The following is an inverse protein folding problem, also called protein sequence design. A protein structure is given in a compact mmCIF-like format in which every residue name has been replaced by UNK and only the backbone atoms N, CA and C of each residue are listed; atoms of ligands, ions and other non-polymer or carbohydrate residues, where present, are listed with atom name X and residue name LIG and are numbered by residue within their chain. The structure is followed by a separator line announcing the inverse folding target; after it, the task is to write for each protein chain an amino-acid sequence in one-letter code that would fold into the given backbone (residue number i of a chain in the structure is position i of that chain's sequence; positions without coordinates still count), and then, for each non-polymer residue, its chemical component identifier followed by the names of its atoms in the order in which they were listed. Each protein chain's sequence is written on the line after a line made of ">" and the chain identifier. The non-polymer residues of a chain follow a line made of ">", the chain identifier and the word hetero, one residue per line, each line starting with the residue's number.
data_IF_331546611256
#
_entry.id   IF_331546611256
#
_cell.length_a   1.000
_cell.length_b   1.000
_cell.length_c   1.000
_cell.angle_alpha   90.00
_cell.angle_beta   90.00
_cell.angle_gamma   90.00
#
_symmetry.space_group_name_H-M   'P 1'
#
loop_
_entity.id
_entity.type
_entity.pdbx_description
1 polymer ?
#
# COMPACT_ATOMS: atom_id res chain seq x y z
N UNK A 1 6.60 7.67 13.53
CA UNK A 1 7.16 7.58 14.64
C UNK A 1 8.48 8.10 14.34
N UNK A 2 8.25 9.61 15.40
CA UNK A 2 8.85 10.69 15.32
C UNK A 2 10.63 10.78 16.48
N UNK A 3 11.68 10.58 15.81
CA UNK A 3 13.51 10.53 16.36
C UNK A 3 14.12 9.47 16.37
N UNK A 4 13.42 8.01 15.68
CA UNK A 4 14.96 7.53 15.51
C UNK A 4 14.84 7.29 13.75
N UNK A 5 15.67 7.88 12.91
CA UNK A 5 15.77 7.48 11.24
C UNK A 5 16.39 5.83 11.73
N UNK A 6 15.54 4.91 11.02
CA UNK A 6 15.39 3.97 10.71
C UNK A 6 17.29 4.09 9.63
N UNK A 7 18.09 3.21 10.62
CA UNK A 7 19.34 2.95 9.90
C UNK A 7 19.35 2.24 8.65
N UNK A 8 20.08 3.15 7.46
CA UNK A 8 20.21 2.32 6.57
C UNK A 8 20.66 0.85 6.35
N UNK A 9 21.14 0.63 7.29
CA UNK A 9 21.88 -0.78 8.00
C UNK A 9 20.21 -2.10 8.08
N UNK A 10 19.40 -1.33 8.76
CA UNK A 10 18.09 -2.07 9.05
C UNK A 10 17.71 -2.34 7.75
N UNK A 11 17.30 -1.47 6.62
CA UNK A 11 16.73 -1.37 5.42
C UNK A 11 17.51 -2.44 5.17
N UNK A 12 19.07 -2.24 4.21
CA UNK A 12 19.76 -3.42 4.12
C UNK A 12 19.09 -5.11 4.18
N UNK A 13 19.25 -5.35 5.80
CA UNK A 13 19.06 -6.50 6.32
C UNK A 13 17.53 -6.96 5.98
N UNK A 14 16.26 -5.97 5.71
CA UNK A 14 15.06 -6.53 5.08
C UNK A 14 14.99 -7.02 3.66
N UNK A 15 15.77 -6.15 3.01
CA UNK A 15 15.86 -6.28 1.86
C UNK A 15 16.71 -7.30 1.11
N UNK A 16 17.75 -7.98 2.31
CA UNK A 16 18.45 -9.60 1.95
C UNK A 16 17.85 -10.77 2.18
N UNK A 17 16.71 -10.45 3.23
CA UNK A 17 16.03 -11.81 3.42
C UNK A 17 14.48 -11.94 2.56
N UNK A 18 13.82 -10.52 2.38
CA UNK A 18 12.87 -10.56 1.36
C UNK A 18 13.76 -11.57 0.40
N UNK A 19 14.52 -10.81 -0.34
CA UNK A 19 15.18 -11.89 -1.53
C UNK A 19 14.98 -13.28 -1.04
N UNK A 20 15.24 -13.90 -0.30
CA UNK A 20 16.30 -14.98 0.39
C UNK A 20 14.73 -15.57 -0.14
N UNK A 21 13.08 -14.78 0.98
CA UNK A 21 11.86 -15.61 0.54
C UNK A 21 11.04 -15.39 -0.40
N UNK A 22 11.67 -13.88 -1.65
CA UNK A 22 11.01 -14.09 -3.02
C UNK A 22 10.94 -14.85 -3.79
N UNK A 23 12.48 -15.85 -3.40
CA UNK A 23 13.16 -16.75 -4.49
C UNK A 23 12.44 -18.21 -4.00
N UNK A 24 11.47 -18.05 -2.91
CA UNK A 24 10.99 -19.50 -2.93
C UNK A 24 9.35 -19.27 -3.20
N UNK A 25 8.33 -17.91 -3.48
CA UNK A 25 7.37 -17.60 -4.04
C UNK A 25 6.75 -17.94 -5.47
N UNK A 26 6.09 -18.97 -5.40
CA UNK A 26 5.62 -18.99 -6.90
C UNK A 26 5.14 -18.01 -7.46
N UNK A 27 5.79 -17.40 -9.04
CA UNK A 27 4.74 -16.59 -10.30
C UNK A 27 3.83 -16.80 -10.18
N UNK A 28 2.83 -16.05 -10.35
CA UNK A 28 1.81 -16.62 -10.71
C UNK A 28 1.59 -15.75 -11.89
N UNK A 29 1.57 -16.75 -13.34
CA UNK A 29 1.91 -16.40 -14.71
C UNK A 29 0.42 -15.61 -15.36
N UNK A 30 0.44 -14.35 -15.58
CA UNK A 30 -0.77 -13.95 -16.20
C UNK A 30 0.20 -13.98 -17.90
N UNK A 31 -0.94 -14.68 -18.71
CA UNK A 31 -0.25 -14.91 -20.42
C UNK A 31 0.17 -13.57 -20.98
N UNK A 32 1.20 -13.71 -21.47
CA UNK A 32 1.74 -12.87 -22.70
C UNK A 32 2.07 -13.91 -23.95
N UNK A 33 0.78 -13.98 -25.07
CA UNK A 33 1.23 -14.14 -26.63
C UNK A 33 1.70 -13.43 -27.26
N UNK A 34 3.12 -14.11 -27.74
CA UNK A 34 3.84 -13.95 -28.49
C UNK A 34 4.17 -14.38 -29.93
N UNK A 35 3.25 -14.58 -30.71
CA UNK A 35 3.76 -15.07 -32.36
C UNK A 35 4.75 -14.42 -32.63
N UNK A 36 6.09 -15.39 -33.03
CA UNK A 36 7.19 -15.05 -33.52
C UNK A 36 7.13 -15.49 -34.94
N UNK A 37 7.74 -14.64 -35.54
CA UNK A 37 8.27 -14.83 -36.95
C UNK A 37 9.53 -13.92 -37.14
N UNK A 38 10.73 -14.29 -38.01
CA UNK A 38 11.72 -14.31 -37.86
C UNK A 38 12.66 -12.63 -38.42
N UNK A 39 13.92 -12.49 -38.06
CA UNK A 39 14.81 -11.26 -38.80
C UNK A 39 14.77 -11.33 -40.01
N UNK A 40 15.02 -10.00 -40.37
CA UNK A 40 15.75 -9.72 -41.53
C UNK A 40 16.70 -8.07 -41.55
N UNK A 41 17.63 -8.20 -41.04
CA UNK A 41 18.90 -7.47 -40.88
C UNK A 41 18.61 -5.69 -41.96
N UNK A 42 18.51 -4.84 -41.32
CA UNK A 42 18.99 -3.92 -42.00
C UNK A 42 19.39 -2.63 -41.57
N UNK A 43 20.15 -1.93 -42.38
CA UNK A 43 21.52 -1.28 -41.80
C UNK A 43 21.17 0.21 -41.72
N UNK A 44 19.74 0.92 -41.36
CA UNK A 44 19.46 1.67 -41.64
C UNK A 44 19.06 2.58 -39.83
N UNK A 45 19.26 1.81 -38.34
CA UNK A 45 18.72 1.96 -37.41
C UNK A 45 19.21 2.69 -36.65
N UNK A 46 20.44 3.35 -37.04
CA UNK A 46 21.56 4.04 -36.13
C UNK A 46 20.92 5.68 -36.41
N UNK A 47 20.54 6.24 -37.52
CA UNK A 47 20.46 7.47 -37.45
C UNK A 47 18.65 8.23 -36.60
N UNK A 48 17.82 6.82 -36.81
CA UNK A 48 16.55 7.34 -35.91
C UNK A 48 16.49 6.93 -34.79
N UNK A 49 17.57 6.31 -34.04
CA UNK A 49 17.86 6.05 -32.58
C UNK A 49 18.25 7.38 -32.31
N UNK A 50 19.27 8.00 -33.17
CA UNK A 50 19.93 9.43 -32.42
C UNK A 50 19.08 10.96 -32.34
N UNK A 51 18.26 10.81 -33.23
CA UNK A 51 17.21 11.65 -33.27
C UNK A 51 15.97 11.75 -32.24
N UNK A 52 15.62 10.21 -32.05
CA UNK A 52 14.68 9.69 -31.06
C UNK A 52 15.05 10.22 -29.58
N UNK A 53 16.66 10.08 -29.22
CA UNK A 53 17.37 10.23 -28.45
C UNK A 53 17.68 11.63 -28.24
N UNK A 54 18.39 12.51 -29.14
CA UNK A 54 18.13 13.90 -29.01
C UNK A 54 16.65 14.81 -28.49
N UNK A 55 15.73 13.80 -29.12
CA UNK A 55 14.56 14.71 -28.88
C UNK A 55 14.07 14.50 -27.36
N UNK A 56 14.61 13.14 -26.84
CA UNK A 56 14.17 12.78 -25.76
C UNK A 56 15.26 13.36 -24.59
N UNK A 57 16.58 13.91 -24.46
CA UNK A 57 17.03 14.92 -24.06
C UNK A 57 16.72 16.23 -23.61
N UNK A 58 16.43 16.41 -25.32
CA UNK A 58 15.70 18.29 -25.60
C UNK A 58 14.56 18.06 -24.74
N UNK A 59 13.36 17.24 -24.51
CA UNK A 59 12.39 17.01 -23.43
C UNK A 59 12.51 17.18 -22.15
N UNK A 60 13.70 16.70 -21.52
CA UNK A 60 14.32 16.28 -20.49
C UNK A 60 14.81 17.50 -20.01
N UNK A 61 15.56 18.28 -20.86
CA UNK A 61 16.35 19.65 -20.70
C UNK A 61 15.14 20.86 -20.55
N UNK A 62 14.06 20.76 -20.67
CA UNK A 62 13.15 21.61 -21.21
C UNK A 62 12.34 21.39 -19.54
N UNK A 63 11.93 20.48 -19.28
CA UNK A 63 11.40 19.77 -18.18
C UNK A 63 12.14 20.24 -16.81
N UNK A 64 13.61 20.17 -17.15
CA UNK A 64 14.50 20.49 -16.38
C UNK A 64 14.44 22.86 -15.74
N UNK A 65 14.51 22.96 -16.64
CA UNK A 65 14.53 23.75 -16.62
C UNK A 65 12.81 24.87 -16.36
N UNK A 66 11.86 24.09 -16.62
CA UNK A 66 10.39 24.62 -15.83
C UNK A 66 10.39 24.18 -14.59
N UNK A 67 11.36 22.86 -14.43
CA UNK A 67 11.04 22.35 -12.30
C UNK A 67 11.96 24.16 -12.00
N UNK A 68 13.29 24.03 -12.55
CA UNK A 68 13.87 25.24 -11.80
C UNK A 68 13.21 26.66 -11.80
N UNK A 69 12.67 27.04 -12.64
CA UNK A 69 11.47 28.39 -12.73
C UNK A 69 10.64 27.74 -11.57
N UNK A 70 10.24 26.86 -11.57
CA UNK A 70 8.91 26.66 -10.29
C UNK A 70 9.85 26.88 -9.07
N UNK A 71 11.02 26.05 -9.11
CA UNK A 71 11.41 26.12 -7.54
C UNK A 71 11.69 27.84 -7.06
N UNK A 72 11.86 28.59 -7.74
CA UNK A 72 12.29 29.64 -7.83
C UNK A 72 11.28 30.68 -7.58
N UNK A 73 10.16 29.97 -8.32
CA UNK A 73 8.79 30.96 -7.71
C UNK A 73 8.21 30.48 -6.45
N UNK A 74 8.61 29.12 -6.17
CA UNK A 74 8.58 28.97 -4.63
C UNK A 74 9.08 29.81 -3.81
N UNK A 75 10.36 29.73 -3.84
CA UNK A 75 11.77 30.08 -3.13
C UNK A 75 11.21 31.61 -2.96
N UNK A 76 10.89 32.60 -4.29
CA UNK A 76 10.49 33.88 -4.06
C UNK A 76 9.22 35.08 -2.94
N UNK A 77 9.70 35.71 -1.89
CA UNK A 77 9.29 36.24 -0.71
C UNK A 77 7.91 36.56 -1.06
N UNK A 78 7.58 36.69 -2.53
CA UNK A 78 6.34 37.68 -3.15
C UNK A 78 5.09 36.34 -3.84
N UNK A 79 5.70 35.03 -3.08
CA UNK A 79 5.19 33.94 -3.66
C UNK A 79 3.64 33.63 -3.32
N UNK A 80 2.36 34.09 -4.55
CA UNK A 80 1.46 33.88 -4.51
C UNK A 80 0.02 33.15 -5.41
N UNK A 81 -0.87 33.01 -4.97
CA UNK A 81 -1.54 31.89 -5.84
C UNK A 81 -1.52 32.78 -6.88
N UNK A 82 -1.75 33.79 -7.21
CA UNK A 82 -1.86 34.71 -8.96
C UNK A 82 -0.47 34.16 -9.49
N UNK A 83 0.19 34.03 -8.84
CA UNK A 83 1.91 33.62 -9.30
C UNK A 83 1.78 32.09 -9.76
N UNK A 84 1.15 31.35 -8.48
CA UNK A 84 1.36 29.34 -8.74
C UNK A 84 -0.06 29.28 -9.97
N UNK A 85 -1.17 29.95 -9.68
CA UNK A 85 -2.14 30.14 -11.40
C UNK A 85 -1.76 30.07 -12.67
N UNK A 86 -0.72 31.47 -12.19
CA UNK A 86 -0.77 32.11 -14.01
C UNK A 86 0.95 30.92 -14.54
N UNK A 87 1.52 30.14 -13.92
CA UNK A 87 2.72 29.26 -13.87
C UNK A 87 1.81 28.24 -14.78
N UNK A 88 0.79 27.72 -13.59
CA UNK A 88 -0.10 26.23 -14.11
C UNK A 88 -0.63 26.88 -15.37
N UNK A 89 -1.03 27.48 -16.05
CA UNK A 89 -2.17 28.29 -17.55
C UNK A 89 -0.68 28.19 -18.39
N UNK A 90 0.62 28.33 -17.91
CA UNK A 90 1.56 28.51 -19.19
C UNK A 90 1.67 26.90 -19.49
N UNK A 91 2.23 25.76 -17.92
CA UNK A 91 1.99 24.48 -18.65
C UNK A 91 0.91 24.11 -19.44
N UNK A 92 -0.58 24.28 -19.24
CA UNK A 92 -1.40 24.24 -20.01
C UNK A 92 -1.40 24.26 -21.39
N UNK A 93 -0.84 25.54 -21.63
CA UNK A 93 -0.41 26.58 -22.82
C UNK A 93 0.45 25.84 -23.31
N UNK A 94 1.67 25.03 -23.02
CA UNK A 94 2.51 24.36 -23.46
C UNK A 94 2.31 22.46 -23.90
N UNK A 95 0.89 22.81 -23.12
CA UNK A 95 -0.14 21.16 -23.96
C UNK A 95 0.83 19.97 -22.57
N UNK A 96 1.52 20.52 -21.32
CA UNK A 96 2.18 19.50 -20.49
C UNK A 96 1.30 18.54 -19.58
N UNK A 97 -0.39 19.32 -19.49
CA UNK A 97 -1.05 19.05 -19.06
C UNK A 97 -2.49 18.34 -19.08
N UNK A 98 -2.36 18.18 -20.47
CA UNK A 98 -3.42 17.40 -21.37
C UNK A 98 -3.72 16.01 -20.62
N UNK A 99 -3.35 14.99 -20.09
CA UNK A 99 -3.22 13.57 -19.53
C UNK A 99 -3.03 12.57 -20.42
N UNK A 100 -1.75 13.17 -21.51
CA UNK A 100 -1.63 12.20 -22.64
C UNK A 100 -0.12 11.51 -22.08
N UNK A 101 0.72 10.96 -23.22
CA UNK A 101 2.03 10.26 -22.71
C UNK A 101 3.41 11.20 -22.60
N UNK A 102 2.70 12.69 -23.58
CA UNK A 102 3.96 13.64 -22.78
C UNK A 102 3.69 14.20 -21.59
N UNK A 103 2.29 14.53 -20.82
CA UNK A 103 1.74 14.61 -19.05
C UNK A 103 2.46 13.53 -18.49
N UNK A 104 2.79 12.67 -18.62
CA UNK A 104 2.94 11.09 -17.94
C UNK A 104 5.07 11.08 -17.77
N UNK A 105 5.37 11.68 -19.25
CA UNK A 105 6.61 12.03 -19.43
C UNK A 105 7.10 13.01 -18.19
N UNK A 106 6.35 13.94 -18.73
CA UNK A 106 6.54 15.40 -17.76
C UNK A 106 6.56 15.06 -16.59
N UNK A 107 5.75 14.45 -15.42
CA UNK A 107 5.60 14.28 -14.03
C UNK A 107 6.52 12.91 -13.54
N UNK A 108 6.82 12.04 -14.82
CA UNK A 108 8.14 11.55 -14.41
C UNK A 108 9.33 11.85 -14.12
N UNK A 109 10.21 12.69 -15.24
CA UNK A 109 11.12 13.28 -15.02
C UNK A 109 11.07 14.14 -14.22
N UNK A 110 9.75 14.77 -13.36
CA UNK A 110 10.11 16.18 -12.06
C UNK A 110 9.75 14.94 -11.20
N UNK A 111 9.53 13.96 -11.11
CA UNK A 111 9.84 12.94 -9.88
C UNK A 111 11.35 12.65 -9.73
N UNK A 112 11.95 12.22 -10.83
CA UNK A 112 13.06 11.78 -10.64
C UNK A 112 13.92 13.07 -10.63
N UNK A 113 13.90 14.30 -10.75
CA UNK A 113 14.72 15.41 -11.05
C UNK A 113 14.43 15.66 -9.25
N UNK A 114 13.32 15.83 -8.61
CA UNK A 114 13.07 16.32 -7.23
C UNK A 114 13.81 15.07 -6.63
N UNK A 115 13.73 14.35 -6.67
CA UNK A 115 14.38 12.75 -6.00
C UNK A 115 15.84 12.97 -6.13
N UNK A 116 16.33 13.70 -6.87
CA UNK A 116 17.95 13.19 -7.81
C UNK A 116 18.11 14.84 -6.34
N UNK A 117 17.86 15.56 -6.44
CA UNK A 117 17.91 16.94 -6.28
C UNK A 117 17.85 17.25 -4.63
N UNK A 118 16.75 16.38 -3.94
CA UNK A 118 16.94 15.80 -2.68
C UNK A 118 17.89 15.37 -1.73
N UNK A 119 18.53 14.31 -2.82
CA UNK A 119 19.56 13.54 -2.14
C UNK A 119 21.50 13.93 -2.75
N UNK A 120 21.28 14.91 -2.99
CA UNK A 120 22.34 15.49 -3.24
C UNK A 120 22.92 15.98 -2.11
N UNK A 121 24.22 15.74 -1.51
CA UNK A 121 24.68 15.50 -0.46
C UNK A 121 25.59 17.06 -0.73
N UNK A 122 25.21 18.35 -0.58
CA UNK A 122 26.04 19.28 -0.15
C UNK A 122 27.46 18.60 0.04
N UNK A 123 28.33 18.08 -0.77
CA UNK A 123 29.52 17.76 -0.45
C UNK A 123 30.25 19.78 -0.18
N UNK A 124 30.42 20.11 0.90
CA UNK A 124 30.94 21.37 1.04
C UNK A 124 32.16 20.44 2.00
N UNK A 125 33.19 20.27 1.05
CA UNK A 125 34.52 19.81 1.98
C UNK A 125 34.88 21.10 2.81
N UNK A 126 34.67 21.13 4.01
CA UNK A 126 35.30 21.64 4.78
C UNK A 126 36.58 21.27 5.40
N UNK A 127 38.03 21.68 4.94
CA UNK A 127 39.36 20.81 5.26
C UNK A 127 39.38 20.57 6.66
N UNK A 128 39.11 19.45 7.75
CA UNK A 128 40.31 19.03 8.62
C UNK A 128 38.46 18.68 9.76
N UNK A 129 37.54 18.33 9.25
CA UNK A 129 36.50 17.82 10.38
C UNK A 129 36.48 15.77 9.82
N UNK A 130 36.52 15.25 11.41
CA UNK A 130 35.98 13.84 10.28
C UNK A 130 34.43 14.06 11.38
N UNK A 131 33.52 14.21 9.85
CA UNK A 131 32.21 14.12 10.08
C UNK A 131 31.91 13.03 9.50
N UNK A 132 30.75 12.60 10.70
CA UNK A 132 30.17 11.36 10.59
C UNK A 132 29.04 11.84 9.28
N UNK A 133 28.78 10.36 8.95
CA UNK A 133 28.33 10.68 7.25
C UNK A 133 26.44 10.59 7.56
N UNK A 134 26.25 11.80 7.58
CA UNK A 134 24.87 11.93 7.94
C UNK A 134 24.55 12.66 6.48
N UNK A 135 23.71 11.63 5.78
CA UNK A 135 23.17 11.86 4.37
C UNK A 135 22.09 13.00 4.47
N UNK A 136 22.68 14.57 4.30
CA UNK A 136 21.66 15.32 4.94
C UNK A 136 20.81 15.49 3.68
N UNK A 137 19.04 15.50 3.66
CA UNK A 137 18.25 15.30 2.58
C UNK A 137 17.81 16.65 2.55
N UNK A 138 17.45 17.61 1.68
CA UNK A 138 17.22 18.71 0.96
C UNK A 138 15.42 18.35 0.28
N UNK A 139 14.57 18.48 1.56
CA UNK A 139 13.23 18.91 1.02
C UNK A 139 12.62 19.39 0.05
N UNK A 140 13.55 20.68 -0.37
CA UNK A 140 12.46 21.61 -1.02
C UNK A 140 12.15 21.46 -2.01
N UNK A 141 12.90 20.53 -2.91
CA UNK A 141 12.71 20.21 -4.37
C UNK A 141 11.24 19.13 -3.67
N UNK A 142 11.96 18.45 -3.38
CA UNK A 142 10.18 17.25 -3.44
C UNK A 142 9.31 18.70 -2.58
N UNK A 143 8.85 19.24 -1.95
CA UNK A 143 7.91 20.19 -1.46
C UNK A 143 7.56 21.22 -2.51
N UNK A 144 8.16 21.15 -3.59
CA UNK A 144 7.82 22.26 -4.32
C UNK A 144 7.65 21.49 -5.53
N UNK A 145 7.91 20.19 -5.71
CA UNK A 145 7.33 19.23 -6.78
C UNK A 145 5.35 19.19 -6.08
N UNK A 146 5.98 18.69 -4.64
CA UNK A 146 4.37 18.91 -3.91
C UNK A 146 3.26 19.55 -4.30
N UNK A 147 3.83 20.97 -3.99
CA UNK A 147 2.60 22.36 -4.27
C UNK A 147 2.73 22.32 -5.91
N UNK A 148 3.39 22.14 -6.83
CA UNK A 148 3.39 22.13 -8.62
C UNK A 148 2.04 20.92 -8.79
N UNK A 149 2.10 19.52 -7.82
CA UNK A 149 0.98 19.24 -8.58
C UNK A 149 0.01 19.37 -7.54
N UNK A 150 0.01 20.04 -6.22
CA UNK A 150 -1.75 20.51 -5.81
C UNK A 150 -1.96 21.18 -6.16
N UNK A 151 -1.14 22.40 -6.84
CA UNK A 151 -2.06 23.42 -7.27
C UNK A 151 -2.65 23.03 -8.82
N UNK A 152 -1.78 22.41 -9.85
CA UNK A 152 -1.89 21.54 -10.63
C UNK A 152 -3.77 20.78 -11.00
N UNK A 153 -3.64 19.71 -9.66
CA UNK A 153 -4.88 19.34 -9.48
C UNK A 153 -6.43 20.57 -9.05
N UNK A 154 -5.84 21.38 -8.42
CA UNK A 154 -6.85 22.12 -8.28
C UNK A 154 -7.25 22.86 -9.03
N UNK A 155 -6.42 23.00 -10.03
CA UNK A 155 -6.87 24.69 -11.37
C UNK A 155 -7.14 23.50 -12.48
N UNK A 156 -6.61 22.59 -12.49
CA UNK A 156 -7.94 21.24 -13.30
C UNK A 156 -8.66 21.72 -13.44
N UNK A 157 -8.89 21.12 -11.88
CA UNK A 157 -10.68 20.65 -10.91
C UNK A 157 -11.50 21.69 -11.82
N UNK A 158 -11.08 23.00 -11.91
CA UNK A 158 -12.13 24.40 -12.00
C UNK A 158 -12.66 24.27 -13.19
N UNK A 159 -11.53 24.53 -13.97
CA UNK A 159 -11.90 24.81 -15.46
C UNK A 159 -12.55 23.59 -16.20
N UNK A 160 -12.66 22.17 -16.00
CA UNK A 160 -13.14 21.07 -16.54
C UNK A 160 -13.95 20.62 -16.46
N UNK A 161 -14.76 20.77 -15.67
CA UNK A 161 -16.25 20.18 -15.49
C UNK A 161 -16.02 18.24 -14.73
N UNK A 162 -16.68 17.83 -13.58
CA UNK A 162 -16.53 16.89 -13.50
C UNK A 162 -16.73 15.91 -14.55
N UNK A 163 -16.45 15.51 -15.59
CA UNK A 163 -16.21 14.45 -16.92
C UNK A 163 -15.07 14.46 -17.79
N UNK A 164 -14.14 15.09 -17.23
CA UNK A 164 -12.54 15.21 -18.08
C UNK A 164 -11.99 14.49 -16.52
N UNK A 165 -11.00 12.86 -16.63
CA UNK A 165 -10.01 12.10 -15.91
C UNK A 165 -9.84 13.15 -14.80
N UNK A 166 -9.76 12.64 -13.70
CA UNK A 166 -8.17 13.19 -12.64
C UNK A 166 -6.85 13.09 -13.22
N UNK A 167 -6.12 14.08 -13.29
CA UNK A 167 -4.43 13.83 -13.86
C UNK A 167 -4.26 12.93 -12.22
N UNK A 168 -4.73 13.10 -11.14
CA UNK A 168 -4.41 12.24 -9.42
C UNK A 168 -3.50 10.63 -10.05
N UNK A 169 -5.30 10.15 -10.65
CA UNK A 169 -4.27 8.78 -10.86
C UNK A 169 -3.41 8.31 -11.65
N UNK A 170 -3.35 9.41 -12.93
CA UNK A 170 -1.93 9.01 -13.44
C UNK A 170 -0.69 9.49 -12.63
N UNK A 171 -0.73 10.71 -12.09
CA UNK A 171 0.36 11.08 -11.46
C UNK A 171 1.23 9.90 -10.10
N UNK A 172 -0.16 9.59 -9.99
CA UNK A 172 -0.06 8.35 -8.70
C UNK A 172 0.81 7.37 -9.81
N UNK A 173 0.11 6.77 -10.67
CA UNK A 173 0.61 5.91 -11.21
C UNK A 173 2.31 5.58 -12.00
N UNK A 174 2.27 7.01 -12.26
CA UNK A 174 3.75 7.44 -12.89
C UNK A 174 4.73 7.41 -11.55
N UNK A 175 4.27 8.10 -10.78
CA UNK A 175 5.60 7.74 -9.25
C UNK A 175 5.76 6.50 -8.59
N UNK A 176 4.47 5.47 -8.80
CA UNK A 176 4.81 4.01 -8.23
C UNK A 176 5.54 3.75 -9.59
N UNK A 177 5.17 4.09 -10.59
CA UNK A 177 6.93 3.23 -12.02
C UNK A 177 8.04 4.00 -11.32
N UNK A 178 8.35 5.09 -11.16
CA UNK A 178 9.30 5.81 -10.79
C UNK A 178 9.97 4.78 -9.41
N UNK A 179 9.19 4.76 -8.47
CA UNK A 179 9.77 4.61 -7.25
C UNK A 179 10.07 2.59 -7.37
N UNK A 180 9.07 1.80 -8.36
CA UNK A 180 9.92 0.71 -8.36
C UNK A 180 11.09 0.42 -9.42
N UNK A 181 11.17 1.52 -10.33
CA UNK A 181 12.28 1.53 -10.81
C UNK A 181 13.63 1.45 -10.33
N UNK A 182 13.62 2.67 -9.10
CA UNK A 182 14.54 3.04 -8.50
C UNK A 182 14.80 2.06 -7.31
N UNK A 183 13.63 1.16 -6.98
CA UNK A 183 13.62 0.85 -5.68
C UNK A 183 14.65 -0.93 -5.91
N UNK A 184 14.61 -1.38 -7.76
CA UNK A 184 15.20 -2.21 -8.81
C UNK A 184 16.93 -2.04 -8.67
N UNK A 185 16.73 -0.68 -9.57
CA UNK A 185 18.07 0.02 -9.72
C UNK A 185 18.96 0.24 -8.58
N UNK A 186 18.49 0.85 -7.35
CA UNK A 186 19.16 1.39 -6.13
C UNK A 186 19.63 -0.27 -5.06
N UNK A 187 18.40 -0.68 -5.45
CA UNK A 187 18.42 -1.94 -4.32
C UNK A 187 18.86 -1.72 -2.82
N UNK A 188 20.06 -1.99 -2.27
CA UNK A 188 20.37 -1.46 -0.99
C UNK A 188 20.70 0.14 -0.50
N UNK A 189 20.85 0.95 -1.55
CA UNK A 189 21.37 1.70 -1.71
C UNK A 189 19.40 2.78 -1.44
N UNK A 190 18.47 2.15 -1.81
CA UNK A 190 17.69 3.22 -2.15
C UNK A 190 17.27 3.88 -0.79
N UNK A 191 16.71 4.71 -1.16
CA UNK A 191 15.81 5.96 0.07
C UNK A 191 14.59 6.17 -0.10
N UNK A 192 13.74 5.46 0.86
CA UNK A 192 12.44 5.95 0.70
C UNK A 192 11.63 7.34 1.20
N UNK A 193 12.79 7.97 2.07
CA UNK A 193 12.31 9.30 2.66
C UNK A 193 11.84 10.60 1.87
N UNK A 194 12.32 10.85 0.33
CA UNK A 194 12.27 11.55 -0.83
C UNK A 194 10.40 10.70 -1.04
N UNK A 195 10.16 10.14 -1.23
CA UNK A 195 9.05 9.34 -1.71
C UNK A 195 7.88 9.51 -0.44
N UNK A 196 8.34 9.52 0.82
CA UNK A 196 7.51 9.17 1.91
C UNK A 196 6.89 10.69 1.77
N UNK A 197 7.79 11.41 1.37
CA UNK A 197 7.40 13.13 1.85
C UNK A 197 6.73 13.60 0.50
N UNK A 198 6.98 13.00 -0.38
CA UNK A 198 5.95 13.75 -1.73
C UNK A 198 4.59 12.89 -1.27
N UNK A 199 4.53 11.64 -1.04
CA UNK A 199 3.06 11.18 -0.28
C UNK A 199 2.20 12.07 0.23
N UNK A 200 2.76 12.17 1.51
CA UNK A 200 2.09 12.57 2.73
C UNK A 200 1.66 14.27 2.44
N UNK A 201 2.85 15.08 2.15
CA UNK A 201 2.47 16.33 1.15
C UNK A 201 0.83 16.70 0.75
N UNK A 202 1.29 15.25 -0.63
CA UNK A 202 -0.32 15.15 -1.77
C UNK A 202 -1.16 14.90 -0.54
N UNK A 203 -1.24 14.23 0.32
CA UNK A 203 -2.28 13.66 1.24
C UNK A 203 -3.00 14.52 2.04
N UNK A 204 -2.13 15.52 2.39
CA UNK A 204 -2.28 17.03 3.64
C UNK A 204 -2.74 17.84 2.69
N UNK A 205 -2.10 18.09 1.54
CA UNK A 205 -2.88 19.37 0.44
C UNK A 205 -4.19 18.70 0.41
N UNK A 206 -4.00 17.64 -0.47
CA UNK A 206 -5.81 17.11 -1.52
C UNK A 206 -6.47 16.34 0.03
N UNK A 207 -6.37 16.19 0.45
CA UNK A 207 -7.62 15.49 1.43
C UNK A 207 -8.26 16.76 2.36
N UNK A 208 -7.74 17.76 2.54
CA UNK A 208 -8.16 19.00 3.36
C UNK A 208 -8.66 20.45 2.98
N UNK A 209 -8.98 20.31 1.51
CA UNK A 209 -9.82 20.98 0.51
C UNK A 209 -11.33 21.14 1.02
N UNK A 210 -11.27 21.87 1.83
CA UNK A 210 -13.13 22.03 2.29
C UNK A 210 -13.86 22.51 1.09
N UNK A 211 -13.80 22.78 0.33
CA UNK A 211 -14.49 22.96 -1.09
C UNK A 211 -15.23 21.50 -1.24
N UNK A 212 -14.90 20.73 -1.63
CA UNK A 212 -15.16 19.25 -2.05
C UNK A 212 -16.44 18.33 -1.50
N UNK A 213 -17.62 18.47 -1.83
CA UNK A 213 -18.43 17.37 -1.18
C UNK A 213 -17.71 16.24 -0.80
N UNK A 214 -17.67 14.94 0.37
CA UNK A 214 -17.84 14.66 0.82
C UNK A 214 -17.28 13.06 0.13
N UNK A 215 -17.98 13.19 -1.13
CA UNK A 215 -17.50 12.36 -2.19
C UNK A 215 -16.04 12.33 -2.95
N UNK A 216 -15.97 13.60 -3.11
CA UNK A 216 -14.87 13.63 -3.88
C UNK A 216 -13.56 14.05 -3.25
N UNK A 217 -13.74 14.17 -1.53
CA UNK A 217 -12.80 13.70 -0.83
C UNK A 217 -12.05 12.13 -0.45
N UNK A 218 -12.97 11.21 -0.74
CA UNK A 218 -13.35 9.88 -1.16
C UNK A 218 -12.73 9.54 -2.15
N UNK A 219 -12.70 9.83 -3.09
CA UNK A 219 -11.86 9.19 -4.61
C UNK A 219 -10.47 9.65 -4.81
N UNK A 220 -10.13 10.55 -3.74
CA UNK A 220 -8.70 11.11 -3.27
C UNK A 220 -8.23 9.97 -2.57
N UNK A 221 -8.24 10.11 -1.37
CA UNK A 221 -8.41 8.72 -0.25
C UNK A 221 -8.47 7.28 -1.30
N UNK A 222 -9.56 7.07 -1.78
CA UNK A 222 -9.19 5.79 -2.84
C UNK A 222 -8.32 5.64 -3.77
N UNK A 223 -7.74 6.39 -4.41
CA UNK A 223 -6.75 7.00 -5.26
C UNK A 223 -5.76 6.66 -4.63
N UNK A 224 -5.30 7.15 -3.36
CA UNK A 224 -4.31 6.91 -2.27
C UNK A 224 -4.27 5.31 -1.78
N UNK A 225 -5.06 4.83 -1.39
CA UNK A 225 -5.17 3.64 -1.27
C UNK A 225 -4.68 2.40 -1.99
N UNK A 226 -5.55 2.85 -3.32
CA UNK A 226 -4.73 2.15 -4.44
C UNK A 226 -3.81 1.60 -4.73
N UNK A 227 -2.78 3.39 -4.92
CA UNK A 227 -1.49 3.26 -4.80
C UNK A 227 -0.77 2.89 -3.51
N UNK A 228 -1.20 2.28 -2.57
CA UNK A 228 -0.33 1.83 -1.53
C UNK A 228 -0.61 0.47 -1.49
N UNK A 229 -1.39 -0.17 -1.88
CA UNK A 229 -1.49 -1.45 -2.43
C UNK A 229 -0.91 -1.86 -3.31
N UNK A 230 -0.75 -1.34 -4.25
CA UNK A 230 0.22 -1.81 -5.43
C UNK A 230 1.88 -1.23 -4.54
N UNK A 231 2.23 -0.46 -4.20
CA UNK A 231 3.55 -0.41 -3.14
C UNK A 231 3.64 -0.95 -2.27
N UNK A 232 2.64 -1.95 -1.89
CA UNK A 232 2.91 -2.86 -0.62
C UNK A 232 3.93 -3.64 -0.46
N UNK A 233 5.04 -3.70 0.72
CA UNK A 233 5.68 -4.36 1.66
C UNK A 233 6.30 -5.23 0.77
N UNK A 234 5.77 -6.58 0.61
CA UNK A 234 6.02 -7.49 -0.53
C UNK A 234 6.35 -7.56 -1.58
N UNK A 235 6.42 -6.33 -2.34
CA UNK A 235 6.48 -6.08 -3.59
C UNK A 235 7.86 -4.70 -3.52
N UNK A 236 7.84 -3.76 -2.40
CA UNK A 236 8.97 -3.00 -2.58
C UNK A 236 9.21 -2.96 -0.74
N UNK A 237 9.95 -4.47 -0.18
CA UNK A 237 10.74 -4.35 1.23
C UNK A 237 11.05 -3.30 1.67
N UNK A 238 12.42 -2.45 0.61
CA UNK A 238 12.59 -1.24 1.16
C UNK A 238 12.34 0.00 1.03
N UNK A 239 10.86 -0.21 1.02
CA UNK A 239 9.82 0.70 1.41
C UNK A 239 9.29 0.41 2.40
N UNK A 240 8.70 -0.87 3.04
CA UNK A 240 8.06 -1.23 4.41
C UNK A 240 7.73 -0.29 5.53
N UNK A 241 8.82 0.33 6.07
CA UNK A 241 8.68 1.33 7.15
C UNK A 241 7.89 2.75 6.75
N UNK A 242 8.49 2.85 5.50
CA UNK A 242 7.91 4.98 5.04
C UNK A 242 6.41 4.08 4.88
N UNK A 243 5.99 3.09 4.02
CA UNK A 243 4.86 2.18 3.73
C UNK A 243 3.65 2.27 4.75
N UNK A 244 4.22 1.77 5.95
CA UNK A 244 3.37 1.59 7.13
C UNK A 244 3.09 2.86 8.04
N UNK A 245 4.18 4.13 7.46
CA UNK A 245 3.66 5.11 8.06
C UNK A 245 2.96 6.01 7.49
N UNK A 246 2.73 6.63 6.14
CA UNK A 246 2.07 6.35 4.95
C UNK A 246 0.28 5.86 5.43
N UNK A 247 0.33 4.79 5.78
CA UNK A 247 -1.06 3.77 5.75
C UNK A 247 -2.07 3.80 6.97
N UNK A 248 -0.81 3.99 7.93
CA UNK A 248 -1.18 4.28 9.73
C UNK A 248 -1.26 5.92 9.66
N UNK A 249 -1.53 7.04 8.32
CA UNK A 249 -1.11 8.19 9.13
C UNK A 249 -2.38 9.06 9.54
N UNK A 250 -2.65 9.82 10.28
CA UNK A 250 -4.11 10.27 10.63
C UNK A 250 -4.38 11.03 9.59
N UNK A 251 -4.39 11.73 8.78
CA UNK A 251 -4.90 12.05 7.41
C UNK A 251 -5.48 11.06 6.12
N UNK A 252 -4.52 9.98 6.89
CA UNK A 252 -5.62 9.01 5.97
C UNK A 252 -6.07 7.76 6.00
N UNK A 253 -5.98 7.07 7.19
CA UNK A 253 -6.41 6.23 8.20
C UNK A 253 -7.77 6.56 8.88
N UNK A 254 -7.10 7.52 9.20
CA UNK A 254 -8.99 8.18 10.18
C UNK A 254 -9.59 8.40 9.34
N UNK A 255 -8.78 9.36 8.15
CA UNK A 255 -10.12 10.02 7.10
C UNK A 255 -11.01 8.68 6.59
N UNK A 256 -10.23 7.97 6.15
CA UNK A 256 -10.78 6.59 5.07
C UNK A 256 -11.47 5.69 6.38
N UNK A 257 -10.90 5.72 7.35
CA UNK A 257 -12.80 5.02 8.33
C UNK A 257 -13.41 5.30 8.66
N UNK A 258 -12.98 6.85 8.68
CA UNK A 258 -14.84 7.85 9.51
C UNK A 258 -15.66 8.13 8.15
N UNK A 259 -15.03 8.19 7.16
CA UNK A 259 -16.01 8.82 6.24
C UNK A 259 -16.87 7.76 5.46
N UNK A 260 -18.01 8.54 4.77
CA UNK A 260 -18.46 7.76 3.23
C UNK A 260 -19.34 6.64 3.74
N UNK A 261 -19.74 6.37 4.94
CA UNK A 261 -20.97 5.49 4.92
C UNK A 261 -19.95 3.84 5.30
N UNK A 262 -18.67 3.80 5.47
CA UNK A 262 -17.94 2.65 5.81
C UNK A 262 -17.43 2.33 4.55
N UNK A 263 -17.30 3.15 3.18
CA UNK A 263 -16.86 2.91 2.03
C UNK A 263 -15.49 2.57 2.05
N UNK A 264 -14.24 3.68 2.85
CA UNK A 264 -13.34 3.11 3.08
C UNK A 264 -12.72 1.85 3.46
N UNK A 265 -13.66 1.07 4.30
CA UNK A 265 -13.16 0.20 5.32
C UNK A 265 -12.97 -1.29 4.26
N UNK A 266 -13.05 -1.57 3.09
CA UNK A 266 -12.60 -2.63 1.95
C UNK A 266 -10.97 -2.30 1.98
N UNK A 267 -11.28 -0.98 1.72
CA UNK A 267 -9.48 -0.55 1.27
C UNK A 267 -8.67 -0.48 1.79
N UNK A 268 -9.11 0.07 3.58
CA UNK A 268 -8.35 0.03 4.62
C UNK A 268 -8.21 -1.74 5.37
N UNK A 269 -8.79 -2.31 4.74
CA UNK A 269 -8.57 -4.10 5.06
C UNK A 269 -7.70 -4.64 4.53
N UNK A 270 -7.68 -3.94 3.12
CA UNK A 270 -6.45 -4.87 2.04
C UNK A 270 -5.40 -4.43 2.27
N UNK A 271 -5.05 -3.15 3.04
CA UNK A 271 -4.07 -2.95 3.42
C UNK A 271 -3.65 -3.62 4.36
N UNK A 272 -4.02 -3.90 5.34
CA UNK A 272 -4.06 -4.74 6.45
C UNK A 272 -3.58 -6.03 5.97
N UNK A 273 -4.24 -6.87 5.16
CA UNK A 273 -3.72 -8.16 4.33
C UNK A 273 -2.88 -7.94 3.94
N UNK A 274 -2.18 -7.30 3.30
CA UNK A 274 -0.80 -6.54 2.85
C UNK A 274 0.48 -6.97 3.49
N UNK A 275 0.01 -5.88 4.73
CA UNK A 275 0.93 -5.98 5.93
C UNK A 275 1.24 -7.28 6.65
N UNK A 276 -0.11 -8.14 6.78
CA UNK A 276 -0.14 -9.10 7.82
C UNK A 276 0.59 -10.30 6.89
N UNK A 277 0.29 -10.65 5.41
CA UNK A 277 0.90 -11.33 4.45
C UNK A 277 2.78 -11.42 4.40
N UNK A 278 2.70 -9.78 4.29
CA UNK A 278 4.20 -9.30 4.14
C UNK A 278 4.75 -9.91 5.33
N UNK A 279 4.28 -9.33 6.78
CA UNK A 279 4.95 -9.96 8.48
C UNK A 279 5.13 -11.45 8.60
N UNK A 280 3.61 -12.19 7.91
CA UNK A 280 3.75 -13.44 8.22
C UNK A 280 4.80 -14.30 8.08
N UNK A 281 5.81 -14.48 7.48
CA UNK A 281 6.79 -15.32 7.00
C UNK A 281 8.11 -14.94 8.60
N UNK A 282 7.81 -13.85 8.29
CA UNK A 282 9.03 -13.63 9.95
C UNK A 282 8.28 -13.40 10.85
N UNK A 283 7.22 -13.99 11.05
CA UNK A 283 6.30 -13.95 12.20
C UNK A 283 5.99 -15.89 12.96
N UNK A 284 5.91 -16.08 11.78
CA UNK A 284 6.01 -18.06 12.48
C UNK A 284 7.15 -18.10 12.91
N UNK A 285 8.18 -18.50 12.60
CA UNK A 285 9.30 -18.61 13.29
C UNK A 285 9.58 -18.18 14.29
N UNK A 286 9.37 -17.26 14.77
CA UNK A 286 9.56 -16.48 16.47
C UNK A 286 10.94 -15.82 16.47
N UNK A 287 11.69 -15.91 15.28
CA UNK A 287 13.43 -15.19 15.34
C UNK A 287 13.41 -14.15 14.68
N UNK A 288 12.90 -12.94 15.24
CA UNK A 288 12.66 -11.43 14.88
C UNK A 288 14.24 -10.45 14.85
N UNK A 289 14.59 -10.67 13.64
CA UNK A 289 15.55 -9.57 13.70
C UNK A 289 15.19 -8.11 14.16
N UNK A 290 15.97 -7.31 14.32
CA UNK A 290 15.67 -5.89 15.27
C UNK A 290 14.47 -5.32 13.92
N UNK A 291 15.06 -5.32 12.22
CA UNK A 291 14.10 -4.82 11.77
C UNK A 291 12.88 -5.23 11.83
N UNK A 292 12.37 -6.43 11.72
CA UNK A 292 11.25 -6.83 12.10
C UNK A 292 10.90 -6.58 13.02
N UNK A 293 11.56 -6.79 14.37
CA UNK A 293 10.58 -6.54 15.73
C UNK A 293 10.20 -4.88 15.61
N UNK A 294 10.69 -4.17 15.19
CA UNK A 294 10.13 -2.71 14.78
C UNK A 294 9.03 -2.61 14.23
N UNK A 295 9.28 -3.18 12.58
CA UNK A 295 7.74 -3.69 12.10
C UNK A 295 6.62 -4.09 12.90
N UNK A 296 7.05 -5.00 13.80
CA UNK A 296 6.35 -5.64 14.66
C UNK A 296 5.40 -4.72 15.74
N UNK A 297 6.22 -4.01 16.23
CA UNK A 297 6.01 -3.11 17.13
C UNK A 297 5.50 -1.93 16.58
N UNK A 298 5.16 -0.96 15.11
CA UNK A 298 4.90 -0.36 14.60
C UNK A 298 3.64 -0.99 13.76
N UNK A 299 3.39 -2.66 13.75
CA UNK A 299 1.94 -3.16 13.25
C UNK A 299 1.01 -2.92 14.44
N UNK A 300 1.66 -3.75 15.64
CA UNK A 300 0.95 -3.37 17.09
C UNK A 300 0.27 -1.99 17.53
N UNK A 301 1.10 -1.33 16.77
CA UNK A 301 0.48 0.19 17.55
C UNK A 301 -0.25 0.72 16.54
N UNK A 302 -0.75 0.42 15.34
CA UNK A 302 -1.66 0.40 14.26
C UNK A 302 -2.72 -0.17 14.94
N UNK A 303 -2.96 -1.45 15.24
CA UNK A 303 -3.73 -2.28 15.62
C UNK A 303 -4.22 -1.84 17.36
N UNK A 304 -3.68 -1.51 17.96
CA UNK A 304 -4.01 -0.71 18.93
C UNK A 304 -5.27 0.61 18.99
N UNK A 305 -4.47 1.46 17.96
CA UNK A 305 -5.42 2.48 17.83
C UNK A 305 -6.87 1.80 17.09
N UNK A 306 -6.75 1.39 15.79
CA UNK A 306 -8.17 0.58 15.66
C UNK A 306 -9.07 0.08 16.94
N UNK A 307 -8.37 -0.64 17.75
CA UNK A 307 -9.31 -1.52 18.66
C UNK A 307 -9.87 -0.40 19.34
N UNK A 308 -9.07 1.27 19.91
CA UNK A 308 -9.68 2.50 20.54
C UNK A 308 -11.00 2.79 19.60
N UNK A 309 -9.87 3.14 18.19
CA UNK A 309 -10.85 4.44 17.45
C UNK A 309 -11.86 3.83 16.79
N UNK A 310 -11.41 2.38 15.92
CA UNK A 310 -12.63 1.64 15.03
C UNK A 310 -12.66 0.23 15.33
N UNK A 311 -13.65 -0.33 16.53
CA UNK A 311 -13.04 -1.53 17.09
C UNK A 311 -14.45 -2.11 16.83
N UNK A 312 -15.32 -2.18 15.89
CA UNK A 312 -16.23 -2.38 14.92
C UNK A 312 -15.76 -3.02 13.57
N UNK A 313 -14.71 -2.07 12.56
CA UNK A 313 -14.10 -2.26 11.57
C UNK A 313 -12.90 -3.07 12.38
N UNK A 314 -12.66 -3.72 13.28
CA UNK A 314 -11.48 -5.03 13.41
C UNK A 314 -12.40 -6.20 13.63
N UNK A 315 -14.27 -5.97 14.11
CA UNK A 315 -15.23 -6.66 14.28
C UNK A 315 -15.28 -7.46 13.19
N UNK A 316 -15.90 -6.52 12.14
CA UNK A 316 -16.38 -6.50 10.39
C UNK A 316 -15.10 -8.00 9.80
N UNK A 317 -14.11 -7.52 10.00
CA UNK A 317 -13.07 -8.25 9.40
C UNK A 317 -12.21 -8.84 10.08
N UNK A 318 -12.32 -9.07 11.33
CA UNK A 318 -11.76 -10.50 12.04
C UNK A 318 -11.60 -11.75 11.68
N UNK A 319 -12.38 -12.17 10.88
CA UNK A 319 -11.95 -13.56 9.84
C UNK A 319 -10.97 -13.21 8.93
N UNK A 320 -10.91 -12.25 7.97
CA UNK A 320 -9.79 -11.74 7.42
C UNK A 320 -8.41 -11.99 7.83
N UNK A 321 -8.42 -11.65 8.84
CA UNK A 321 -7.10 -11.05 9.88
C UNK A 321 -6.45 -12.51 10.06
N UNK A 322 -7.32 -12.77 10.99
CA UNK A 322 -7.33 -14.52 11.59
C UNK A 322 -6.73 -15.12 10.48
N UNK A 323 -6.80 -14.98 9.27
CA UNK A 323 -6.81 -16.47 8.20
C UNK A 323 -5.23 -16.18 7.71
N UNK A 324 -4.76 -14.75 8.00
CA UNK A 324 -3.29 -14.20 7.84
C UNK A 324 -2.11 -14.10 8.47
N UNK A 325 -2.93 -13.86 9.81
CA UNK A 325 -2.39 -13.83 10.85
C UNK A 325 -1.57 -15.01 11.34
N UNK A 326 -0.26 -15.98 11.65
CA UNK A 326 0.04 -16.63 12.18
C UNK A 326 -0.64 -16.97 13.65
N UNK A 327 -0.76 -18.43 13.93
CA UNK A 327 -1.09 -18.58 15.45
C UNK A 327 -0.21 -18.64 16.21
N UNK A 328 0.55 -18.35 16.38
CA UNK A 328 2.05 -18.15 17.06
C UNK A 328 1.75 -16.71 17.90
N UNK A 329 1.36 -15.70 16.84
CA UNK A 329 0.98 -14.23 16.69
C UNK A 329 -0.38 -14.04 18.05
N UNK A 330 0.26 -14.36 19.58
CA UNK A 330 -1.56 -14.68 19.83
C UNK A 330 -1.48 -13.73 20.37
N UNK A 331 -0.52 -12.32 20.39
CA UNK A 331 -0.83 -11.24 20.85
C UNK A 331 -1.42 -10.13 19.88
N UNK A 332 -1.03 -10.42 18.59
CA UNK A 332 -1.87 -9.68 17.26
C UNK A 332 -3.11 -10.52 17.35
N UNK A 333 -3.38 -11.69 17.33
CA UNK A 333 -4.99 -12.12 17.40
C UNK A 333 -5.90 -11.95 18.11
N UNK A 334 -5.05 -11.63 19.50
CA UNK A 334 -6.07 -10.74 20.62
C UNK A 334 -6.45 -10.07 20.57
N UNK A 335 -5.59 -8.86 19.78
CA UNK A 335 -6.23 -7.58 19.88
C UNK A 335 -7.43 -7.50 18.95
N UNK A 336 -7.18 -8.46 17.87
CA UNK A 336 -8.36 -8.44 16.68
C UNK A 336 -9.73 -8.48 17.20
N UNK A 337 -9.37 -10.04 17.85
CA UNK A 337 -10.67 -11.06 18.55
C UNK A 337 -10.92 -10.21 19.90
N UNK A 338 -10.54 -9.13 20.23
CA UNK A 338 -11.21 -8.69 21.65
C UNK A 338 -11.40 -7.36 21.33
N UNK A 339 -11.84 -6.64 20.11
CA UNK A 339 -12.22 -5.87 19.44
C UNK A 339 -14.36 -6.35 19.61
N UNK A 340 -14.97 -5.39 20.01
CA UNK A 340 -16.76 -5.23 20.21
C UNK A 340 -16.95 -4.13 19.80
N UNK A 341 -18.61 -4.34 19.61
CA UNK A 341 -19.44 -2.93 19.17
C UNK A 341 -19.46 -2.02 20.33
N UNK A 342 -18.83 -0.59 19.96
CA UNK A 342 -18.78 0.14 21.39
C UNK A 342 -20.20 0.69 22.17
N UNK A 343 -21.39 0.33 21.51
CA UNK A 343 -22.52 -0.04 22.30
C UNK A 343 -22.81 -1.31 23.25
N UNK A 344 -22.11 -2.43 22.92
CA UNK A 344 -22.17 -3.52 23.53
C UNK A 344 -21.36 -3.44 25.48
N UNK A 345 -22.20 -3.92 25.99
CA UNK A 345 -21.89 -3.90 27.23
C UNK A 345 -21.58 -5.84 27.68
N UNK A 346 -19.76 -6.10 27.75
CA UNK A 346 -20.00 -7.32 28.71
C UNK A 346 -19.82 -7.72 29.77
N UNK A 347 -20.45 -8.81 30.18
CA UNK A 347 -20.64 -8.81 31.68
C UNK A 347 -18.98 -9.08 31.96
N UNK A 348 -18.57 -9.18 33.03
CA UNK A 348 -17.60 -9.86 33.90
C UNK A 348 -17.34 -11.12 33.90
N UNK A 349 -16.59 -11.54 33.02
CA UNK A 349 -16.61 -13.45 33.42
C UNK A 349 -16.61 -13.94 34.94
N UNK A 350 -16.03 -12.91 35.43
CA UNK A 350 -15.23 -13.11 36.80
C UNK A 350 -16.74 -13.10 38.03
N UNK A 351 -17.76 -12.51 37.46
CA UNK A 351 -19.29 -12.47 38.01
C UNK A 351 -19.69 -13.80 38.54
N UNK A 352 -19.95 -13.94 39.91
CA UNK A 352 -20.31 -15.57 39.88
C UNK A 352 -21.62 -16.10 39.70
N UNK A 353 -22.24 -16.77 39.23
CA UNK A 353 -22.94 -17.40 38.43
C UNK A 353 -23.65 -16.50 37.64
N UNK A 354 -23.26 -15.98 36.74
CA UNK A 354 -23.27 -15.60 35.53
C UNK A 354 -23.64 -16.36 34.89
N UNK A 355 -25.00 -16.21 34.18
CA UNK A 355 -25.73 -17.25 33.45
C UNK A 355 -26.15 -16.54 31.82
N UNK A 356 -25.08 -17.06 30.98
CA UNK A 356 -24.86 -16.83 29.59
C UNK A 356 -26.05 -17.19 29.15
N UNK A 357 -26.99 -17.89 29.40
CA UNK A 357 -27.62 -18.43 28.22
C UNK A 357 -28.93 -17.54 28.36
N UNK A 358 -29.15 -16.50 29.72
CA UNK A 358 -29.72 -15.63 29.69
C UNK A 358 -29.37 -14.16 28.94
N UNK A 359 -28.42 -14.24 28.32
CA UNK A 359 -27.64 -12.70 27.54
C UNK A 359 -28.48 -12.19 26.15
N UNK A 360 -29.05 -11.62 25.66
CA UNK A 360 -30.00 -11.48 24.67
C UNK A 360 -28.69 -11.29 23.75
N UNK A 361 -27.67 -10.85 23.58
CA UNK A 361 -26.79 -10.84 22.38
C UNK A 361 -26.36 -12.24 21.95
N UNK A 362 -26.88 -13.51 22.57
CA UNK A 362 -26.24 -14.73 22.41
C UNK A 362 -26.79 -15.33 21.26
N UNK A 363 -28.10 -14.64 21.03
CA UNK A 363 -28.77 -15.28 19.84
C UNK A 363 -29.00 -14.34 18.24
N UNK A 364 -27.59 -12.99 18.61
CA UNK A 364 -28.03 -12.17 17.64
C UNK A 364 -26.60 -12.31 16.75
N UNK A 365 -26.57 -12.88 15.54
CA UNK A 365 -25.11 -13.02 14.91
C UNK A 365 -24.47 -11.97 14.79
N UNK A 366 -22.76 -12.75 14.36
CA UNK A 366 -22.24 -11.61 14.31
C UNK A 366 -22.11 -10.92 13.07
N UNK A 367 -21.98 -9.80 12.67
CA UNK A 367 -21.71 -9.05 11.61
C UNK A 367 -20.36 -9.34 10.64
N UNK A 368 -20.06 -10.15 9.75
CA UNK A 368 -18.93 -10.77 8.56
C UNK A 368 -18.99 -10.36 7.34
N UNK A 369 -18.14 -9.57 7.49
CA UNK A 369 -17.52 -8.71 6.27
C UNK A 369 -16.53 -9.26 5.12
N UNK A 370 -16.51 -10.26 5.33
CA UNK A 370 -15.22 -11.38 4.94
C UNK A 370 -15.76 -12.18 4.11
N UNK A 371 -14.68 -12.59 3.38
CA UNK A 371 -15.69 -13.84 2.19
C UNK A 371 -15.27 -15.31 3.09
N UNK A 372 -16.54 -15.90 3.62
CA UNK A 372 -16.23 -16.89 4.42
C UNK A 372 -16.22 -17.90 3.81
N UNK A 373 -16.85 -18.58 2.82
CA UNK A 373 -17.08 -19.31 1.84
C UNK A 373 -16.02 -20.01 0.38
N UNK A 374 -15.32 -18.41 0.40
CA UNK A 374 -14.45 -18.50 -0.63
C UNK A 374 -13.38 -19.52 -0.68
N UNK A 375 -12.84 -19.90 0.35
CA UNK A 375 -11.55 -21.03 0.02
C UNK A 375 -12.48 -22.08 -0.29
N UNK A 376 -13.96 -22.55 0.35
CA UNK A 376 -14.72 -23.79 0.26
C UNK A 376 -14.96 -23.93 -1.23
N UNK A 377 -15.26 -23.23 -2.08
CA UNK A 377 -15.42 -22.57 -3.57
C UNK A 377 -14.43 -22.39 -4.61
N UNK A 378 -13.41 -22.04 -3.79
CA UNK A 378 -12.04 -22.43 -4.61
C UNK A 378 -11.43 -23.61 -4.65
N UNK A 379 -12.04 -24.74 -3.60
CA UNK A 379 -11.41 -26.13 -3.47
C UNK A 379 -12.78 -27.11 -3.81
N UNK A 380 -13.97 -26.45 -4.35
CA UNK A 380 -14.89 -27.13 -4.88
C UNK A 380 -16.10 -27.88 -4.23
N UNK A 381 -15.23 -27.45 -2.29
CA UNK A 381 -15.54 -28.37 -1.06
C UNK A 381 -16.79 -27.85 -1.08
N UNK A 382 -17.43 -26.31 -1.07
CA UNK A 382 -18.84 -26.19 -0.80
C UNK A 382 -20.26 -27.06 -1.06
N UNK A 383 -20.54 -27.54 -2.16
CA UNK A 383 -21.54 -28.38 -2.80
C UNK A 383 -21.23 -29.66 -1.80
N UNK A 384 -19.92 -30.31 -2.13
CA UNK A 384 -20.06 -31.84 -0.91
C UNK A 384 -20.48 -31.16 0.88
N UNK A 385 -20.10 -30.23 1.02
CA UNK A 385 -20.49 -30.03 2.27
C UNK A 385 -22.19 -29.59 2.36
N UNK A 386 -22.60 -28.88 1.49
CA UNK A 386 -23.94 -28.38 1.80
C UNK A 386 -24.74 -30.01 1.32
N UNK A 387 -24.35 -30.80 0.97
CA UNK A 387 -24.72 -31.94 0.16
C UNK A 387 -24.90 -32.85 1.93
N UNK A 388 -23.64 -32.76 2.70
CA UNK A 388 -23.47 -33.52 3.66
C UNK A 388 -24.46 -32.99 4.77
N UNK A 389 -24.81 -31.95 5.35
CA UNK A 389 -25.29 -31.28 6.19
C UNK A 389 -26.44 -31.51 5.65
N UNK A 390 -27.23 -31.94 4.36
CA UNK A 390 -28.72 -31.59 4.18
C UNK A 390 -29.05 -33.26 3.92
N UNK A 391 -28.35 -34.82 3.50
CA UNK A 391 -27.74 -35.47 3.53
C UNK A 391 -26.71 -36.37 4.26
N UNK A 392 -26.38 -36.68 5.04
CA UNK A 392 -25.15 -37.19 5.54
C UNK A 392 -25.03 -39.01 5.39
N UNK A 393 -26.43 -39.15 5.21
CA UNK A 393 -26.41 -41.36 4.76
C UNK A 393 -26.19 -41.25 3.37
N UNK A 394 -24.88 -42.33 3.55
CA UNK A 394 -24.27 -42.71 2.19
C UNK A 394 -23.38 -41.77 1.84
N UNK A 395 -22.91 -40.97 2.29
CA UNK A 395 -22.09 -39.77 1.75
C UNK A 395 -19.90 -40.75 1.95
N UNK A 396 -19.16 -40.41 0.97
CA UNK A 396 -18.20 -40.74 1.57
C UNK A 396 -17.34 -39.29 2.57
N UNK A 397 -17.89 -37.73 2.56
CA UNK A 397 -17.44 -37.19 2.10
C UNK A 397 -16.31 -36.85 3.23
N UNK A 398 -16.69 -37.72 4.82
CA UNK A 398 -16.09 -37.12 6.02
C UNK A 398 -14.68 -38.07 5.98
N UNK A 399 -14.45 -39.21 4.94
CA UNK A 399 -13.09 -39.77 4.67
C UNK A 399 -12.88 -39.27 4.06
N UNK A 400 -13.03 -38.68 3.21
CA UNK A 400 -11.65 -38.02 2.29
C UNK A 400 -11.80 -36.64 2.73
N UNK A 401 -12.14 -36.23 3.52
CA UNK A 401 -12.58 -34.21 4.33
C UNK A 401 -10.76 -34.26 4.67
N UNK A 402 -10.08 -35.10 5.35
CA UNK A 402 -9.05 -34.95 6.26
C UNK A 402 -7.75 -34.53 4.56
N UNK A 403 -7.92 -35.38 3.66
CA UNK A 403 -7.11 -35.13 2.27
C UNK A 403 -7.38 -34.40 2.08
N UNK A 404 -8.51 -33.75 1.38
CA UNK A 404 -8.99 -32.57 1.00
C UNK A 404 -8.43 -30.88 1.69
N UNK A 405 -8.43 -31.30 3.20
CA UNK A 405 -7.15 -30.31 3.99
C UNK A 405 -5.96 -30.14 3.87
N UNK A 406 -5.18 -30.81 3.69
CA UNK A 406 -3.99 -30.84 3.11
C UNK A 406 -3.59 -30.05 1.81
N UNK A 407 -2.04 -29.98 1.94
CA UNK A 407 -1.70 -29.05 0.92
C UNK A 407 -1.06 -29.90 0.39
N UNK A 408 -0.41 -29.90 -1.22
CA UNK A 408 0.54 -30.11 -2.06
C UNK A 408 1.71 -29.50 -1.30
N UNK A 409 2.55 -31.01 -1.15
CA UNK A 409 4.66 -30.75 -0.90
C UNK A 409 4.72 -29.47 -0.77
N UNK A 410 5.11 -29.06 -2.61
CA UNK A 410 5.73 -27.52 -2.81
C UNK A 410 4.67 -26.32 -1.89
N UNK A 411 3.49 -26.45 -1.98
CA UNK A 411 2.61 -25.60 -1.34
C UNK A 411 2.77 -25.42 0.29
N UNK A 412 2.90 -26.52 0.99
CA UNK A 412 3.19 -27.05 2.22
C UNK A 412 4.76 -26.42 2.80
N UNK A 413 5.44 -26.31 1.94
CA UNK A 413 6.52 -25.79 2.29
C UNK A 413 6.45 -24.38 2.54
N UNK A 414 5.81 -23.42 1.56
CA UNK A 414 6.15 -22.15 1.27
C UNK A 414 5.05 -21.61 2.30
N UNK A 415 3.83 -22.83 2.75
CA UNK A 415 3.10 -22.25 3.79
C UNK A 415 3.59 -22.23 5.42
N UNK A 416 3.97 -23.26 5.34
CA UNK A 416 5.19 -23.85 6.77
C UNK A 416 4.32 -25.09 7.55
N UNK A 417 2.96 -25.61 6.69
CA UNK A 417 2.17 -26.32 7.01
C UNK A 417 1.77 -27.17 6.14
N UNK A 418 1.41 -28.71 6.36
CA UNK A 418 0.86 -29.62 5.00
C UNK A 418 -0.49 -29.27 5.64
N UNK A 419 -1.10 -28.36 6.14
CA UNK A 419 -2.81 -28.12 6.19
C UNK A 419 -3.22 -26.94 5.45
N UNK A 420 -4.10 -27.03 4.40
CA UNK A 420 -4.82 -25.67 3.99
C UNK A 420 -5.09 -25.04 4.96
N UNK A 421 -4.73 -23.83 6.20
CA UNK A 421 -5.85 -23.41 7.62
C UNK A 421 -6.50 -22.64 6.72
N UNK A 422 -6.34 -21.96 5.71
CA UNK A 422 -7.87 -20.90 5.32
C UNK A 422 -8.66 -21.88 4.56
N UNK A 423 -8.85 -22.80 4.30
CA UNK A 423 -9.84 -23.60 3.96
C UNK A 423 -10.76 -24.34 5.09
N UNK A 424 -9.71 -24.93 6.24
CA UNK A 424 -10.21 -25.39 7.93
C UNK A 424 -10.64 -23.83 8.55
N UNK A 425 -10.46 -22.82 7.97
CA UNK A 425 -10.94 -21.66 8.73
C UNK A 425 -12.10 -21.70 8.24
N UNK A 426 -12.46 -21.74 6.66
CA UNK A 426 -13.74 -21.35 6.39
C UNK A 426 -14.68 -22.27 6.35
N UNK A 427 -14.24 -23.68 6.32
CA UNK A 427 -15.33 -25.07 6.70
C UNK A 427 -15.64 -24.82 8.47
N UNK A 428 -14.48 -24.71 9.31
CA UNK A 428 -15.39 -24.59 10.61
C UNK A 428 -16.30 -23.37 10.87
N UNK A 429 -15.85 -22.40 10.15
CA UNK A 429 -16.82 -21.34 10.46
C UNK A 429 -17.92 -21.37 9.66
N UNK A 430 -18.18 -21.84 8.70
CA UNK A 430 -18.88 -21.86 7.66
C UNK A 430 -20.36 -22.89 8.22
N UNK A 431 -19.59 -24.18 8.55
CA UNK A 431 -20.51 -24.89 9.01
C UNK A 431 -21.45 -25.03 10.41
N UNK A 432 -20.68 -23.78 11.28
CA UNK A 432 -21.27 -23.23 12.70
C UNK A 432 -21.93 -21.86 11.99
N UNK A 433 -22.28 -21.69 10.82
CA UNK A 433 -23.12 -20.47 10.74
C UNK A 433 -24.47 -21.13 9.87
N UNK A 434 -24.45 -22.19 9.39
CA UNK A 434 -25.56 -23.35 8.79
C UNK A 434 -26.01 -24.01 10.22
#
# INVERSE_FOLDING_TARGET
>A
ISRRSGSPELMQQVNEIARNNANNAPGFAFGKDKKVLPNRANKEENSVNDATVADSVAFQDQVAHLFSEWCQICDHPNASDAAYSRYVMQLQHIGLLKGDEFTERFFRILTELAVAHSVVSEQINAPGGLSQQSSHISYFPIDSYSKLVSVVIKNCSVEIGPNKGSLLPKILSVTIRVIQKDAEEKKASFNPRPYFRLFINWLNDLSTSELHHDGANFQVLAAFANAFHVLQPSRIPSMSFAWLELVSHRTFMARLLTGNSQKGWPFFQRLLIDLFKFMEPYLRTADLLEPVHLMYKGTMRVLLVLLHDFPEFLCDYHFSFCDVIPSSCIQMRNVILSAFPRNMRLPDPSTPNLKIDLLAEISLPPRIMSDVDGALKLKHMKVDVDEYLKRPEGSSFLNDLKQKLLLPQNEANVAGTRYNVPLMNSLVLYIGIQ
#
